data_IF_814516122927
#
_entry.id   IF_814516122927
#
_cell.length_a   1.000
_cell.length_b   1.000
_cell.length_c   1.000
_cell.angle_alpha   90.00
_cell.angle_beta   90.00
_cell.angle_gamma   90.00
#
_symmetry.space_group_name_H-M   'P 1'
#
loop_
_entity.id
_entity.type
_entity.pdbx_description
1 polymer ?
#
# COMPACT_ATOMS: atom_id res chain seq x y z
N UNK A 1 -8.26 -15.85 -37.15
CA UNK A 1 -7.20 -15.30 -36.47
C UNK A 1 -6.50 -15.75 -35.36
N UNK A 2 -5.35 -15.56 -35.53
CA UNK A 2 -4.21 -15.82 -34.37
C UNK A 2 -4.72 -15.12 -32.86
N UNK A 3 -4.51 -15.55 -31.44
CA UNK A 3 -4.72 -15.22 -30.33
C UNK A 3 -3.94 -14.17 -30.26
N UNK A 4 -4.74 -12.61 -30.26
CA UNK A 4 -3.77 -11.18 -29.94
C UNK A 4 -3.52 -11.61 -28.70
N UNK A 5 -1.81 -11.96 -28.52
CA UNK A 5 -1.01 -11.82 -27.05
C UNK A 5 -1.15 -10.12 -26.74
N UNK A 6 -1.86 -10.03 -25.72
CA UNK A 6 -1.87 -8.73 -24.88
C UNK A 6 -0.74 -8.83 -23.51
N UNK A 7 0.10 -8.06 -23.52
CA UNK A 7 0.98 -7.84 -22.47
C UNK A 7 0.22 -6.62 -21.31
N UNK A 8 0.52 -6.88 -20.34
CA UNK A 8 0.13 -5.67 -19.39
C UNK A 8 1.19 -5.08 -19.00
N UNK A 9 1.32 -3.81 -19.25
CA UNK A 9 2.74 -2.82 -19.22
C UNK A 9 2.65 -1.65 -17.95
N UNK A 10 1.55 -1.26 -17.71
CA UNK A 10 1.07 -0.36 -16.39
C UNK A 10 0.14 -0.31 -15.83
N UNK A 11 -0.08 -0.44 -14.63
CA UNK A 11 -1.73 -0.21 -13.61
C UNK A 11 -1.12 1.58 -13.46
N UNK A 12 -2.64 1.83 -13.41
CA UNK A 12 -2.13 3.40 -13.11
C UNK A 12 -3.59 3.92 -12.30
N UNK A 13 -3.87 4.25 -11.19
CA UNK A 13 -4.30 4.11 -10.22
C UNK A 13 -4.65 5.64 -9.80
N UNK A 14 -5.93 6.17 -8.96
CA UNK A 14 -6.12 7.58 -9.10
C UNK A 14 -7.92 7.40 -8.10
N UNK A 15 -7.38 8.19 -7.20
CA UNK A 15 -8.63 8.80 -6.15
C UNK A 15 -10.07 9.23 -7.23
N UNK A 16 -10.62 8.43 -6.80
CA UNK A 16 -12.50 9.18 -7.19
C UNK A 16 -12.93 9.72 -6.49
N UNK A 17 -14.05 10.90 -6.54
CA UNK A 17 -14.73 11.60 -5.49
C UNK A 17 -16.05 10.47 -5.23
N UNK A 18 -16.87 10.52 -4.81
CA UNK A 18 -17.59 9.89 -4.11
C UNK A 18 -18.78 9.19 -5.08
N UNK A 19 -18.98 9.54 -6.28
CA UNK A 19 -19.88 9.38 -7.28
C UNK A 19 -18.71 8.15 -8.32
N UNK A 20 -17.40 8.23 -7.84
CA UNK A 20 -16.70 7.59 -8.43
C UNK A 20 -16.05 7.67 -9.93
N UNK A 21 -16.43 9.38 -10.18
CA UNK A 21 -15.96 10.01 -10.97
C UNK A 21 -14.47 10.38 -10.32
N UNK A 22 -13.64 10.50 -11.92
CA UNK A 22 -12.37 10.87 -11.97
C UNK A 22 -12.31 12.44 -12.07
N UNK A 23 -11.37 13.16 -10.84
CA UNK A 23 -11.36 14.68 -11.22
C UNK A 23 -10.73 14.82 -12.27
N UNK A 24 -10.64 16.28 -12.40
CA UNK A 24 -10.37 17.26 -13.58
C UNK A 24 -8.84 17.27 -13.48
N UNK A 25 -8.51 17.14 -12.48
CA UNK A 25 -6.40 17.21 -12.36
C UNK A 25 -6.25 16.29 -11.44
N UNK A 26 -6.66 14.82 -12.10
CA UNK A 26 -6.20 13.65 -10.99
C UNK A 26 -4.55 13.83 -10.33
N UNK A 27 -4.33 13.24 -9.10
CA UNK A 27 -3.24 12.90 -8.55
C UNK A 27 -3.25 11.34 -9.46
N UNK A 28 -1.96 10.81 -10.33
CA UNK A 28 -2.12 9.71 -10.59
C UNK A 28 -0.66 8.97 -10.04
N UNK A 29 -1.28 7.87 -9.72
CA UNK A 29 -0.04 6.83 -9.35
C UNK A 29 0.82 5.63 -10.52
N UNK A 30 1.26 5.24 -11.21
CA UNK A 30 1.69 4.63 -12.06
C UNK A 30 2.84 3.65 -11.78
N UNK A 31 2.06 2.49 -11.80
CA UNK A 31 3.08 1.11 -11.14
C UNK A 31 3.74 0.45 -12.80
N UNK A 32 5.16 0.34 -12.73
CA UNK A 32 5.28 -0.27 -14.04
C UNK A 32 5.42 -1.62 -13.22
N UNK A 33 4.92 -2.71 -14.04
CA UNK A 33 5.54 -4.31 -13.93
C UNK A 33 4.75 -4.80 -12.81
N UNK A 34 3.84 -4.35 -12.07
CA UNK A 34 2.58 -5.03 -11.22
C UNK A 34 1.92 -6.27 -11.96
N UNK A 35 1.94 -7.06 -11.26
CA UNK A 35 0.41 -8.16 -11.14
C UNK A 35 -0.53 -7.80 -11.17
N UNK A 36 -1.62 -7.65 -11.34
CA UNK A 36 -3.07 -7.23 -11.08
C UNK A 36 -3.92 -8.69 -12.04
N UNK A 37 -4.51 -8.85 -11.54
CA UNK A 37 -5.69 -9.71 -11.85
C UNK A 37 -7.04 -8.58 -12.12
N UNK A 38 -8.18 -8.99 -13.12
CA UNK A 38 -9.56 -8.36 -13.15
C UNK A 38 -9.98 -9.38 -13.30
N UNK A 39 -11.08 -9.90 -12.80
CA UNK A 39 -12.05 -10.51 -12.72
C UNK A 39 -13.63 -10.04 -13.08
N UNK A 40 -14.01 -9.73 -13.83
CA UNK A 40 -15.68 -9.65 -14.29
C UNK A 40 -15.98 -10.60 -14.58
N UNK A 41 -17.69 -10.57 -13.63
CA UNK A 41 -18.53 -11.78 -13.67
C UNK A 41 -20.22 -11.23 -14.21
N UNK A 42 -20.92 -11.61 -14.91
CA UNK A 42 -22.39 -11.12 -15.16
C UNK A 42 -23.24 -12.11 -14.63
N UNK A 43 -23.99 -11.59 -14.15
CA UNK A 43 -25.29 -12.81 -13.70
C UNK A 43 -26.09 -12.12 -14.14
N UNK A 44 -26.45 -13.56 -14.96
CA UNK A 44 -27.63 -13.47 -16.29
C UNK A 44 -28.69 -14.56 -16.28
N UNK A 45 -29.81 -13.86 -16.37
CA UNK A 45 -31.07 -15.03 -16.02
C UNK A 45 -31.87 -14.93 -16.97
N UNK A 46 -31.97 -16.10 -17.89
CA UNK A 46 -32.59 -16.91 -19.02
C UNK A 46 -33.80 -17.02 -18.16
N UNK A 47 -34.76 -16.49 -19.04
CA UNK A 47 -35.91 -16.10 -19.34
C UNK A 47 -36.54 -17.48 -20.49
N UNK A 48 -37.29 -18.39 -19.94
CA UNK A 48 -38.04 -19.77 -20.80
C UNK A 48 -39.49 -18.88 -20.81
N UNK A 49 -39.48 -18.34 -22.06
CA UNK A 49 -40.79 -17.73 -22.15
C UNK A 49 -41.19 -18.92 -23.15
N UNK A 50 -43.11 -18.78 -22.83
CA UNK A 50 -43.94 -19.59 -23.92
C UNK A 50 -43.80 -19.19 -25.53
N UNK A 51 -42.99 -20.15 -26.29
CA UNK A 51 -43.30 -19.60 -27.90
C UNK A 51 -44.43 -20.05 -28.41
N UNK A 52 -44.44 -19.55 -29.68
CA UNK A 52 -45.35 -19.78 -30.62
C UNK A 52 -45.49 -21.82 -30.78
N UNK A 53 -46.14 -22.31 -29.57
CA UNK A 53 -46.25 -23.63 -29.93
C UNK A 53 -45.17 -25.29 -30.01
N UNK A 54 -44.52 -24.53 -30.57
CA UNK A 54 -43.45 -25.10 -31.44
C UNK A 54 -41.57 -25.58 -30.34
N UNK A 55 -41.29 -24.14 -30.27
CA UNK A 55 -40.16 -24.10 -29.57
C UNK A 55 -40.42 -22.24 -28.53
N UNK A 56 -39.41 -23.27 -27.13
CA UNK A 56 -39.58 -22.11 -26.33
C UNK A 56 -38.65 -20.93 -26.68
N UNK A 57 -39.17 -19.47 -26.11
CA UNK A 57 -38.37 -18.33 -26.89
C UNK A 57 -37.20 -18.46 -25.39
N UNK A 58 -36.06 -18.73 -25.95
CA UNK A 58 -35.17 -17.68 -24.78
C UNK A 58 -35.11 -16.33 -24.81
N UNK A 59 -34.81 -15.87 -23.48
CA UNK A 59 -34.75 -14.15 -23.45
C UNK A 59 -33.62 -14.64 -21.94
N UNK A 60 -32.33 -13.81 -22.84
CA UNK A 60 -31.25 -13.61 -21.95
C UNK A 60 -31.52 -12.14 -21.31
N UNK A 61 -31.67 -11.88 -19.95
CA UNK A 61 -31.73 -10.69 -19.56
C UNK A 61 -30.17 -10.60 -18.77
N UNK A 62 -29.11 -9.67 -19.23
CA UNK A 62 -28.12 -8.75 -18.44
C UNK A 62 -28.66 -8.40 -17.41
N UNK A 63 -27.47 -9.53 -16.57
CA UNK A 63 -27.93 -9.49 -14.53
C UNK A 63 -27.01 -7.98 -14.50
N UNK A 64 -26.28 -8.09 -13.05
CA UNK A 64 -25.43 -7.14 -12.99
C UNK A 64 -23.92 -7.81 -13.01
N UNK A 65 -23.16 -6.84 -13.20
CA UNK A 65 -21.52 -6.83 -13.59
C UNK A 65 -21.05 -6.91 -12.09
N UNK A 66 -20.25 -8.12 -11.82
CA UNK A 66 -19.29 -7.76 -10.63
C UNK A 66 -18.01 -7.46 -11.01
N UNK A 67 -17.39 -6.65 -10.23
CA UNK A 67 -16.02 -6.37 -10.65
C UNK A 67 -15.33 -6.55 -9.98
N UNK A 68 -14.24 -7.61 -9.73
CA UNK A 68 -13.25 -7.57 -8.43
C UNK A 68 -11.61 -7.65 -9.42
N UNK A 69 -10.76 -7.35 -8.41
CA UNK A 69 -9.70 -7.00 -8.70
C UNK A 69 -8.64 -6.80 -8.01
N UNK A 70 -7.41 -7.65 -8.47
CA UNK A 70 -6.31 -7.68 -7.09
C UNK A 70 -4.81 -7.04 -7.75
N UNK A 71 -4.27 -6.71 -7.02
CA UNK A 71 -3.05 -5.21 -7.55
C UNK A 71 -2.11 -6.01 -6.30
N UNK A 72 -0.98 -6.49 -7.42
CA UNK A 72 -0.10 -7.09 -6.33
C UNK A 72 1.44 -5.98 -6.53
N UNK A 73 1.70 -5.62 -5.67
CA UNK A 73 2.89 -4.62 -5.99
C UNK A 73 4.32 -5.37 -5.13
N UNK A 74 5.13 -5.28 -5.54
CA UNK A 74 6.50 -5.32 -4.62
C UNK A 74 6.11 -3.87 -3.81
N UNK A 75 6.58 -3.95 -1.86
CA UNK A 75 6.67 -2.92 -1.01
C UNK A 75 7.52 -1.96 -1.45
N UNK A 76 7.15 -0.42 -1.80
CA UNK A 76 7.61 0.48 -2.13
C UNK A 76 7.52 1.98 -0.98
N UNK A 77 8.78 2.49 -0.63
CA UNK A 77 7.94 3.51 -0.03
C UNK A 77 7.21 4.53 -0.44
N UNK A 78 7.30 4.70 -1.91
CA UNK A 78 6.52 6.07 -2.44
C UNK A 78 5.12 5.34 -2.41
N UNK A 79 4.68 4.21 -2.63
CA UNK A 79 3.27 4.00 -2.90
C UNK A 79 2.92 3.57 -1.99
N UNK A 80 3.21 2.76 -1.12
CA UNK A 80 2.88 2.57 0.12
C UNK A 80 1.91 3.55 1.12
N UNK A 81 2.14 4.83 1.39
CA UNK A 81 1.33 5.37 1.87
C UNK A 81 -0.10 5.87 1.30
N UNK A 82 -0.18 5.79 0.00
CA UNK A 82 -1.36 5.72 -1.01
C UNK A 82 -2.02 3.93 -0.87
N UNK A 83 -1.82 2.62 -0.75
CA UNK A 83 -1.96 1.70 -0.66
C UNK A 83 -2.67 1.23 0.47
N UNK A 84 -2.09 1.78 1.52
CA UNK A 84 -2.53 1.80 2.43
C UNK A 84 -3.78 2.74 2.63
N UNK A 85 -3.35 3.96 2.60
CA UNK A 85 -4.58 5.17 2.55
C UNK A 85 -5.96 4.30 2.04
N UNK A 86 -5.61 3.92 0.81
CA UNK A 86 -7.08 3.94 0.02
C UNK A 86 -7.63 2.11 0.95
N UNK A 87 -7.36 1.71 1.65
CA UNK A 87 -7.57 0.03 2.17
C UNK A 87 -7.51 -0.05 3.80
N UNK A 88 -6.68 1.18 4.70
CA UNK A 88 -7.03 1.27 5.79
C UNK A 88 -7.67 2.44 6.60
N UNK A 89 -7.39 3.78 5.50
CA UNK A 89 -7.74 4.65 5.73
C UNK A 89 -6.35 6.04 5.30
N UNK A 90 -7.31 7.18 4.94
CA UNK A 90 -6.46 8.20 4.54
C UNK A 90 -5.78 8.90 5.92
N UNK A 91 -4.58 9.55 5.44
CA UNK A 91 -4.17 10.50 6.64
C UNK A 91 -4.66 11.63 6.70
N UNK A 92 -5.21 12.26 7.75
CA UNK A 92 -5.89 13.46 7.54
C UNK A 92 -5.14 14.77 7.59
N UNK A 93 -3.77 14.50 7.89
CA UNK A 93 -2.86 15.66 7.76
C UNK A 93 -1.44 14.97 7.65
N UNK A 94 -0.43 15.49 6.75
CA UNK A 94 0.68 15.44 6.78
C UNK A 94 1.67 16.49 7.44
N UNK A 95 2.71 15.21 8.32
CA UNK A 95 3.55 17.00 8.56
C UNK A 95 5.08 17.23 7.68
N UNK A 96 5.91 17.63 7.95
CA UNK A 96 7.43 17.71 7.63
C UNK A 96 7.48 16.80 9.07
N UNK A 97 8.69 16.07 8.87
CA UNK A 97 9.48 15.62 9.69
C UNK A 97 10.85 16.74 9.98
N UNK A 98 11.29 17.40 8.90
CA UNK A 98 12.65 18.14 9.35
C UNK A 98 11.89 19.32 10.09
N UNK A 99 11.72 20.01 11.17
CA UNK A 99 11.05 20.95 11.96
C UNK A 99 12.00 22.08 12.24
N UNK A 100 13.29 21.99 12.10
CA UNK A 100 14.48 22.98 11.82
C UNK A 100 15.77 22.85 10.79
N UNK A 101 16.35 24.42 10.67
CA UNK A 101 16.66 24.38 9.15
C UNK A 101 18.48 24.07 9.61
N UNK A 102 19.40 23.76 9.09
CA UNK A 102 20.84 23.43 8.77
C UNK A 102 21.55 24.47 9.86
N UNK A 103 22.25 24.53 10.56
CA UNK A 103 22.91 25.59 11.30
C UNK A 103 24.52 25.55 10.89
N UNK A 104 25.12 26.24 11.06
CA UNK A 104 26.79 26.10 11.67
C UNK A 104 27.23 25.66 12.97
N UNK A 105 28.16 24.52 13.08
CA UNK A 105 28.75 24.51 14.08
C UNK A 105 27.57 23.58 15.24
N UNK A 106 26.69 23.04 14.79
CA UNK A 106 26.03 22.15 15.83
C UNK A 106 26.14 20.65 15.07
N UNK A 107 26.06 20.20 16.72
CA UNK A 107 26.04 18.60 16.72
C UNK A 107 24.94 17.97 15.92
N UNK A 108 25.02 17.16 15.18
CA UNK A 108 23.70 16.44 14.58
C UNK A 108 24.24 14.86 14.54
N UNK A 109 23.12 13.90 15.26
CA UNK A 109 23.24 12.46 15.25
C UNK A 109 22.83 11.87 14.05
N UNK A 110 23.17 11.04 13.78
CA UNK A 110 22.94 10.21 12.51
C UNK A 110 21.15 9.56 12.89
N UNK A 111 20.24 9.59 12.05
CA UNK A 111 18.69 9.97 11.82
C UNK A 111 18.19 11.14 11.81
N UNK A 112 18.54 12.08 12.08
CA UNK A 112 18.16 13.50 11.86
C UNK A 112 17.73 14.12 10.92
N UNK A 113 16.73 14.54 10.42
CA UNK A 113 16.07 15.63 9.75
C UNK A 113 16.61 17.12 9.84
N UNK A 114 17.11 17.68 8.84
CA UNK A 114 17.53 19.33 9.17
C UNK A 114 16.63 19.80 7.56
N UNK A 115 16.25 20.82 7.71
CA UNK A 115 15.57 21.61 6.20
C UNK A 115 16.82 22.51 5.77
N UNK A 116 16.87 22.36 4.27
CA UNK A 116 18.46 22.46 3.28
C UNK A 116 18.46 23.84 3.73
N UNK A 117 19.18 24.52 3.21
CA UNK A 117 19.01 26.36 3.28
C UNK A 117 19.29 26.47 1.02
N UNK A 118 20.14 25.84 0.39
CA UNK A 118 20.20 25.98 -1.06
C UNK A 118 20.18 24.93 -1.61
N UNK A 119 18.77 24.71 -2.14
CA UNK A 119 17.55 25.40 -2.20
C UNK A 119 16.98 25.16 -0.58
N UNK A 120 16.22 26.25 -0.16
CA UNK A 120 15.19 25.80 0.73
C UNK A 120 14.12 25.35 1.08
N UNK A 121 14.17 24.09 -0.41
CA UNK A 121 12.80 23.50 -0.34
C UNK A 121 13.54 21.83 -0.42
N UNK A 122 14.96 21.67 0.14
CA UNK A 122 14.85 20.71 0.76
C UNK A 122 15.36 19.87 1.58
N UNK A 123 15.38 18.68 2.06
CA UNK A 123 15.61 18.32 3.52
C UNK A 123 16.98 17.90 3.29
N UNK A 124 17.24 17.60 4.02
CA UNK A 124 18.58 16.61 4.45
C UNK A 124 18.39 15.65 5.46
N UNK A 125 19.03 14.34 5.47
CA UNK A 125 18.87 13.07 6.29
C UNK A 125 20.29 13.20 6.95
N UNK A 126 20.56 13.17 8.31
CA UNK A 126 22.07 12.43 8.56
C UNK A 126 22.11 11.00 8.53
N UNK A 127 23.04 10.38 7.81
CA UNK A 127 22.95 9.09 7.88
C UNK A 127 24.75 9.02 8.88
N UNK A 128 25.86 9.84 8.66
CA UNK A 128 26.88 9.73 9.56
C UNK A 128 26.76 11.25 10.76
N UNK A 129 26.65 10.97 12.00
CA UNK A 129 26.37 11.90 12.65
C UNK A 129 27.85 12.98 13.07
N UNK A 130 27.58 13.86 13.25
CA UNK A 130 28.99 14.96 13.54
C UNK A 130 28.37 16.24 13.99
N UNK A 131 29.90 17.49 13.59
CA UNK A 131 29.62 19.04 14.05
C UNK A 131 29.58 19.13 12.16
N UNK A 132 28.36 19.82 12.40
CA UNK A 132 28.02 20.75 10.61
C UNK A 132 29.43 21.89 10.51
N UNK A 133 29.28 22.06 9.14
CA UNK A 133 30.78 22.65 9.12
C UNK A 133 30.08 24.22 8.97
N UNK A 134 31.23 25.04 8.58
CA UNK A 134 31.03 26.63 8.32
C UNK A 134 30.09 26.88 7.71
N UNK A 135 29.70 26.24 6.48
CA UNK A 135 28.83 26.72 5.32
C UNK A 135 28.11 25.56 5.03
N UNK A 136 26.83 26.06 4.93
CA UNK A 136 25.70 24.94 4.45
C UNK A 136 26.11 24.47 3.42
N UNK A 137 25.27 22.98 3.25
CA UNK A 137 25.59 22.15 1.67
C UNK A 137 24.49 22.55 0.56
N UNK A 138 25.32 22.49 -0.55
CA UNK A 138 24.92 23.51 -1.93
C UNK A 138 24.12 21.84 -1.95
N UNK A 139 22.81 22.40 -2.31
CA UNK A 139 22.03 20.63 -3.24
C UNK A 139 21.08 20.88 -4.56
N UNK A 140 21.75 22.16 -4.81
CA UNK A 140 21.00 23.01 -6.29
C UNK A 140 21.03 21.80 -7.35
N UNK A 141 22.08 21.27 -7.24
CA UNK A 141 22.93 20.79 -8.81
C UNK A 141 22.91 19.41 -8.52
N UNK A 142 22.55 18.67 -6.92
CA UNK A 142 22.46 17.16 -6.65
C UNK A 142 21.31 16.42 -7.06
N UNK A 143 21.52 15.24 -7.40
CA UNK A 143 20.02 14.67 -7.73
C UNK A 143 19.27 14.12 -6.13
N UNK A 144 18.20 13.65 -6.27
CA UNK A 144 17.38 12.82 -4.97
C UNK A 144 18.39 11.92 -4.49
N UNK A 145 18.46 11.75 -3.47
CA UNK A 145 19.24 10.77 -2.46
C UNK A 145 20.60 10.51 -3.18
N UNK A 146 21.10 12.08 -3.34
CA UNK A 146 22.98 11.92 -3.62
C UNK A 146 23.13 12.77 -1.92
N UNK A 147 24.69 11.63 -1.67
CA UNK A 147 25.15 12.31 -0.78
C UNK A 147 26.22 13.39 -1.06
N UNK A 148 25.91 14.44 0.59
CA UNK A 148 26.47 15.21 0.70
C UNK A 148 27.65 15.24 1.80
N UNK A 149 29.23 15.55 2.14
CA UNK A 149 29.69 15.56 3.59
C UNK A 149 29.80 17.17 3.06
N UNK A 150 29.47 17.28 5.10
CA UNK A 150 29.61 18.56 5.42
C UNK A 150 30.71 18.54 7.35
N UNK A 151 31.40 18.93 6.92
CA UNK A 151 32.63 18.76 8.26
C UNK A 151 32.57 17.49 9.28
N UNK A 152 32.60 16.12 7.86
CA UNK A 152 32.64 15.04 8.60
C UNK A 152 31.10 14.19 8.82
N UNK A 153 29.97 15.33 8.73
CA UNK A 153 29.04 14.49 8.63
C UNK A 153 28.40 14.87 7.27
N UNK A 154 28.20 12.73 7.36
CA UNK A 154 27.48 12.92 5.54
C UNK A 154 25.71 13.09 5.53
N UNK A 155 25.04 13.57 5.03
CA UNK A 155 23.89 13.87 4.35
C UNK A 155 23.56 13.29 3.49
N UNK A 156 21.92 12.69 3.25
CA UNK A 156 21.89 12.58 2.21
C UNK A 156 20.28 13.16 1.75
N UNK A 157 20.19 13.72 0.28
CA UNK A 157 19.64 14.83 -0.07
C UNK A 157 18.30 14.63 -0.41
N UNK A 158 17.57 15.04 0.28
CA UNK A 158 15.69 14.72 -0.32
C UNK A 158 15.57 16.50 -0.89
N UNK A 159 15.48 15.88 -2.46
CA UNK A 159 14.54 17.57 -3.42
C UNK A 159 13.43 17.32 -3.32
N UNK A 160 12.95 17.74 -1.82
CA UNK A 160 11.44 18.00 -1.69
C UNK A 160 11.61 17.73 -0.07
N UNK A 161 10.34 18.72 0.64
CA UNK A 161 9.96 18.04 1.95
C UNK A 161 9.86 16.95 2.35
N UNK A 162 10.23 15.92 2.97
CA UNK A 162 10.16 14.77 3.57
C UNK A 162 8.81 14.98 4.39
N UNK A 163 7.89 14.30 4.47
CA UNK A 163 6.60 14.43 5.33
C UNK A 163 6.52 12.57 5.70
N UNK A 164 5.71 13.17 6.96
CA UNK A 164 4.89 11.54 7.89
C UNK A 164 3.31 11.79 7.45
N UNK A 165 3.06 10.73 7.37
CA UNK A 165 1.92 10.47 6.90
C UNK A 165 1.53 9.44 8.08
N UNK A 166 0.32 9.12 8.97
CA UNK A 166 -0.45 8.48 9.46
C UNK A 166 -1.22 8.60 9.08
N UNK A 167 -1.55 7.35 9.76
CA UNK A 167 -3.74 7.11 10.14
C UNK A 167 -3.43 5.30 10.59
N UNK A 168 -4.69 4.76 11.15
CA UNK A 168 -5.30 3.91 11.52
C UNK A 168 -6.57 3.77 11.00
N UNK A 169 -6.84 2.80 11.22
CA UNK A 169 -8.45 2.15 10.79
C UNK A 169 -9.31 3.31 10.41
N UNK A 170 -9.98 3.50 9.32
CA UNK A 170 -11.19 4.90 9.14
C UNK A 170 -12.77 3.82 9.03
N UNK A 171 -13.84 4.33 9.07
CA UNK A 171 -15.22 3.98 8.90
C UNK A 171 -15.23 4.07 7.35
N UNK A 172 -14.59 5.17 6.96
CA UNK A 172 -15.26 5.32 5.46
C UNK A 172 -13.40 5.01 5.07
N UNK A 173 -13.73 4.42 3.62
CA UNK A 173 -12.74 4.64 2.74
C UNK A 173 -12.86 5.30 1.70
N UNK A 174 -11.90 6.26 1.00
CA UNK A 174 -12.11 6.39 -0.26
C UNK A 174 -12.16 6.19 -1.24
N UNK A 175 -13.31 5.99 -2.94
CA UNK A 175 -13.35 5.74 -3.91
C UNK A 175 -12.06 6.24 -4.98
N UNK A 176 -11.62 4.68 -5.63
CA UNK A 176 -10.53 4.87 -6.57
C UNK A 176 -11.24 4.06 -7.70
N UNK A 177 -9.97 4.98 -9.28
CA UNK A 177 -10.34 3.96 -10.43
C UNK A 177 -8.86 3.34 -10.71
N UNK A 178 -8.95 2.25 -11.18
CA UNK A 178 -7.78 1.61 -11.68
C UNK A 178 -7.72 1.47 -13.39
N UNK A 179 -6.36 2.05 -14.03
CA UNK A 179 -6.43 1.67 -15.20
C UNK A 179 -5.04 0.58 -15.62
N UNK A 180 -5.50 -0.30 -16.49
CA UNK A 180 -4.83 -1.40 -16.59
C UNK A 180 -4.31 -1.01 -18.21
N UNK A 181 -3.06 -0.64 -18.40
CA UNK A 181 -2.54 -0.53 -19.94
C UNK A 181 -2.12 -1.60 -20.45
N UNK A 182 -2.91 -2.55 -21.39
CA UNK A 182 -2.25 -3.32 -22.51
C UNK A 182 -1.53 -3.47 -23.59
N UNK A 183 -0.18 -3.34 -24.04
CA UNK A 183 -0.06 -3.70 -25.05
C UNK A 183 0.41 -4.56 -26.20
N UNK A 184 -0.47 -5.05 -27.42
CA UNK A 184 -0.59 -6.11 -28.60
C UNK A 184 1.23 -6.33 -28.41
N UNK A 185 1.26 -6.97 -29.17
CA UNK A 185 2.64 -7.70 -30.43
C UNK A 185 2.90 -6.35 -31.40
N UNK A 186 2.06 -5.96 -31.69
CA UNK A 186 1.98 -4.98 -33.12
C UNK A 186 2.17 -3.34 -32.18
N UNK A 187 2.83 -3.54 -30.77
CA UNK A 187 2.53 -2.00 -29.88
C UNK A 187 1.33 -1.17 -29.81
N UNK A 188 -0.08 -1.56 -30.03
CA UNK A 188 -1.29 -1.24 -30.41
C UNK A 188 -1.81 -0.89 -28.79
N UNK A 189 -1.67 -0.18 -27.91
CA UNK A 189 -2.01 -0.11 -26.92
C UNK A 189 -3.85 0.18 -26.61
N UNK A 190 -4.59 -1.00 -25.39
CA UNK A 190 -5.66 -0.75 -24.93
C UNK A 190 -6.04 -0.81 -23.80
N UNK A 191 -6.47 -0.20 -23.29
CA UNK A 191 -7.15 0.21 -21.86
C UNK A 191 -8.41 -0.30 -21.15
N UNK A 192 -8.30 -0.99 -20.02
CA UNK A 192 -9.60 -0.67 -19.45
C UNK A 192 -9.40 -0.29 -17.86
N UNK A 193 -10.65 0.20 -17.84
CA UNK A 193 -10.69 0.73 -16.44
C UNK A 193 -11.73 0.14 -15.51
N UNK A 194 -11.17 0.26 -14.52
CA UNK A 194 -12.62 -0.12 -13.24
C UNK A 194 -12.89 1.49 -12.59
N UNK A 195 -14.00 1.93 -12.03
CA UNK A 195 -14.60 2.81 -11.26
C UNK A 195 -14.98 2.63 -10.20
N UNK A 196 -15.14 3.19 -9.63
CA UNK A 196 -15.63 3.33 -8.13
C UNK A 196 -15.14 2.03 -7.38
N UNK A 197 -14.05 1.79 -7.50
CA UNK A 197 -13.23 0.63 -6.70
C UNK A 197 -13.05 0.80 -5.40
N UNK A 198 -13.46 -0.05 -4.56
CA UNK A 198 -13.00 -0.08 -3.32
C UNK A 198 -12.35 -0.94 -2.47
N UNK A 199 -11.34 -0.61 -1.89
CA UNK A 199 -10.76 -1.76 -1.29
C UNK A 199 -11.17 -2.75 0.04
N UNK A 200 -11.08 -4.16 -0.64
CA UNK A 200 -11.69 -4.99 -0.24
C UNK A 200 -10.70 -6.14 1.12
N UNK A 201 -9.69 -5.82 0.92
CA UNK A 201 -8.46 -6.26 1.94
C UNK A 201 -7.11 -5.51 1.25
N UNK A 202 -6.05 -5.06 2.33
CA UNK A 202 -4.94 -5.24 2.07
C UNK A 202 -4.03 -6.06 2.63
N UNK A 203 -2.95 -7.08 2.21
CA UNK A 203 -2.25 -7.32 2.67
C UNK A 203 -1.09 -7.22 2.62
N UNK A 204 0.28 -7.59 3.72
CA UNK A 204 1.47 -7.44 3.10
C UNK A 204 2.10 -9.02 3.63
N UNK A 205 3.23 -9.05 2.96
CA UNK A 205 3.63 -10.73 3.38
C UNK A 205 5.23 -10.37 3.07
N UNK A 206 5.72 -11.13 3.85
CA UNK A 206 7.86 -11.33 4.05
C UNK A 206 8.31 -12.31 4.49
N UNK A 207 8.72 -12.70 3.21
CA UNK A 207 9.61 -14.04 3.45
C UNK A 207 10.98 -14.19 3.26
N UNK A 208 11.54 -15.21 3.54
CA UNK A 208 13.09 -15.50 3.88
C UNK A 208 13.21 -15.35 2.72
N UNK A 209 14.11 -15.16 1.79
CA UNK A 209 14.44 -14.70 0.02
C UNK A 209 13.65 -13.69 -0.79
N UNK A 210 12.68 -13.90 -0.12
CA UNK A 210 11.83 -12.80 -0.97
C UNK A 210 12.03 -11.35 -0.71
N UNK A 211 11.70 -10.63 -1.71
CA UNK A 211 10.67 -9.09 -1.21
C UNK A 211 9.73 -9.33 -0.98
N UNK A 212 9.72 -7.79 -0.09
CA UNK A 212 7.97 -7.73 0.92
C UNK A 212 6.86 -7.61 -0.25
N UNK A 213 6.07 -7.94 0.06
CA UNK A 213 5.20 -7.56 -1.34
C UNK A 213 3.58 -6.70 -0.96
N UNK A 214 2.88 -6.37 -0.96
CA UNK A 214 1.46 -5.61 -0.54
C UNK A 214 0.51 -5.93 -1.86
N UNK A 215 -0.39 -6.24 -1.36
CA UNK A 215 -1.73 -6.68 -2.34
C UNK A 215 -2.85 -5.97 -1.85
N UNK A 216 -3.69 -5.55 -2.44
CA UNK A 216 -4.59 -4.90 -2.52
C UNK A 216 -5.57 -5.31 -3.55
N UNK A 217 -6.82 -6.09 -2.24
CA UNK A 217 -8.12 -6.55 -3.49
C UNK A 217 -9.37 -5.94 -3.32
N UNK A 218 -9.53 -5.67 -4.28
CA UNK A 218 -10.85 -4.35 -4.59
C UNK A 218 -12.03 -4.64 -5.49
N UNK A 219 -13.25 -4.62 -4.93
CA UNK A 219 -14.62 -5.04 -5.72
C UNK A 219 -14.72 -3.08 -6.60
N UNK A 220 -14.79 -3.55 -7.76
CA UNK A 220 -15.28 -2.21 -8.54
C UNK A 220 -17.01 -2.22 -8.53
N UNK A 221 -17.53 -0.82 -9.26
CA UNK A 221 -18.98 -0.35 -9.57
C UNK A 221 -19.07 -0.98 -10.99
N UNK A 222 -17.85 -0.35 -11.93
CA UNK A 222 -18.14 -0.53 -13.48
C UNK A 222 -17.20 -0.25 -14.23
N UNK A 223 -16.82 -0.89 -15.54
CA UNK A 223 -15.46 -1.14 -15.82
C UNK A 223 -16.08 0.15 -17.80
N UNK A 224 -15.00 0.60 -17.67
CA UNK A 224 -14.86 1.10 -19.51
C UNK A 224 -13.30 0.81 -19.89
N UNK A 225 -13.34 0.70 -21.41
CA UNK A 225 -12.56 0.29 -21.73
C UNK A 225 -12.65 1.25 -23.16
N UNK A 226 -11.10 1.20 -23.73
CA UNK A 226 -10.76 1.37 -25.04
C UNK A 226 -11.35 1.52 -26.31
N UNK A 227 -11.97 -0.29 -26.46
CA UNK A 227 -12.52 -1.27 -27.61
C UNK A 227 -13.43 -0.85 -27.80
N UNK A 228 -14.32 -0.81 -26.80
CA UNK A 228 -15.90 -0.20 -27.62
C UNK A 228 -16.34 1.22 -26.75
N UNK A 229 -15.78 1.61 -26.32
CA UNK A 229 -16.04 3.55 -26.15
C UNK A 229 -14.82 4.21 -26.90
N UNK A 230 -14.97 4.62 -27.83
CA UNK A 230 -14.42 5.32 -29.12
C UNK A 230 -14.37 7.13 -28.44
N UNK A 231 -14.78 7.12 -27.53
CA UNK A 231 -14.25 8.63 -26.69
C UNK A 231 -13.17 8.04 -25.58
N UNK A 232 -13.08 7.50 -25.22
CA UNK A 232 -11.97 7.26 -24.21
C UNK A 232 -10.41 7.73 -23.98
N UNK A 233 -10.88 8.35 -22.77
CA UNK A 233 -9.57 8.90 -22.54
C UNK A 233 -8.66 8.08 -21.69
N UNK A 234 -7.60 7.55 -21.65
CA UNK A 234 -6.61 7.24 -20.94
C UNK A 234 -5.99 8.06 -19.71
N UNK A 235 -5.65 7.83 -18.71
CA UNK A 235 -4.81 8.62 -17.41
C UNK A 235 -4.02 8.89 -17.98
N UNK A 236 -3.29 8.79 -18.75
CA UNK A 236 -1.94 8.93 -19.54
C UNK A 236 -2.46 10.48 -20.59
N UNK A 237 -3.85 10.52 -21.05
CA UNK A 237 -3.78 11.50 -21.65
C UNK A 237 -4.81 12.39 -21.14
N UNK A 238 -5.03 12.59 -19.98
CA UNK A 238 -5.35 13.42 -18.95
C UNK A 238 -4.57 14.49 -18.79
N UNK A 239 -4.95 15.94 -18.13
CA UNK A 239 -3.76 16.81 -17.40
C UNK A 239 -4.03 16.49 -16.19
N UNK A 240 -2.79 15.92 -15.63
CA UNK A 240 -2.74 15.04 -13.93
C UNK A 240 -1.84 16.62 -13.37
N UNK A 241 -2.69 16.58 -12.00
CA UNK A 241 -2.07 17.74 -11.26
C UNK A 241 -1.07 17.12 -10.60
N UNK A 242 -0.61 15.81 -10.47
CA UNK A 242 0.55 15.31 -10.39
C UNK A 242 0.76 13.87 -10.61
N UNK A 243 1.63 13.29 -11.37
CA UNK A 243 2.19 12.01 -11.58
C UNK A 243 2.93 11.53 -10.66
N UNK A 244 2.99 10.41 -10.04
CA UNK A 244 3.83 9.69 -9.38
C UNK A 244 4.37 8.35 -9.84
N UNK A 245 5.01 8.41 -10.53
CA UNK A 245 6.08 7.23 -11.11
C UNK A 245 6.65 6.41 -9.80
N UNK A 246 6.27 5.25 -9.56
CA UNK A 246 6.42 4.49 -8.78
C UNK A 246 8.05 3.62 -9.32
N UNK A 247 9.30 4.09 -8.00
CA UNK A 247 10.16 4.36 -8.81
C UNK A 247 11.03 2.97 -7.82
N UNK A 248 11.55 1.46 -8.97
CA UNK A 248 12.07 0.52 -8.35
C UNK A 248 13.19 0.70 -7.13
N UNK A 249 13.81 1.55 -7.54
CA UNK A 249 15.17 1.48 -6.27
C UNK A 249 14.76 1.70 -4.83
N UNK A 250 13.32 2.30 -4.51
CA UNK A 250 12.60 2.81 -3.61
C UNK A 250 11.98 1.72 -2.80
N UNK A 251 12.02 0.75 -3.59
CA UNK A 251 11.42 -0.95 -2.89
C UNK A 251 12.09 -1.24 -1.54
N UNK A 252 11.35 -1.79 -0.23
CA UNK A 252 11.56 -2.06 0.08
C UNK A 252 12.39 -3.59 0.46
N UNK A 253 13.52 -3.32 1.11
CA UNK A 253 14.23 -5.23 1.12
C UNK A 253 13.62 -5.74 2.87
N UNK A 254 13.85 -6.83 2.95
CA UNK A 254 14.28 -7.74 4.16
C UNK A 254 15.28 -7.26 4.80
N UNK A 255 16.23 -7.08 4.54
CA UNK A 255 17.44 -6.10 5.74
C UNK A 255 17.00 -5.08 6.17
N UNK A 256 16.21 -4.75 5.78
CA UNK A 256 15.60 -3.21 6.11
C UNK A 256 14.39 -3.66 7.42
N UNK A 257 14.11 -4.82 7.96
CA UNK A 257 12.66 -5.09 8.43
C UNK A 257 13.20 -5.38 9.86
N UNK A 258 12.56 -4.45 10.77
CA UNK A 258 12.73 -4.55 11.96
C UNK A 258 11.21 -4.67 12.86
N UNK A 259 11.49 -6.11 13.86
CA UNK A 259 10.26 -6.66 14.06
C UNK A 259 10.08 -6.33 15.90
N UNK A 260 8.72 -6.04 16.34
CA UNK A 260 9.03 -5.61 18.29
C UNK A 260 7.61 -6.33 18.28
N UNK A 261 7.33 -7.19 19.51
CA UNK A 261 6.82 -7.88 19.86
C UNK A 261 6.52 -7.79 21.39
N UNK A 262 5.56 -7.37 22.23
CA UNK A 262 5.69 -6.92 23.69
C UNK A 262 6.46 -6.01 23.65
N UNK A 263 7.63 -6.29 24.75
CA UNK A 263 8.53 -5.90 25.23
C UNK A 263 10.06 -6.24 24.33
N UNK A 264 9.71 -7.15 23.99
CA UNK A 264 10.64 -8.13 23.06
C UNK A 264 11.09 -7.21 22.28
N UNK A 265 12.57 -5.87 21.90
CA UNK A 265 12.58 -4.96 20.77
C UNK A 265 13.40 -6.14 19.50
N UNK A 266 13.84 -6.97 19.39
CA UNK A 266 14.47 -7.76 18.81
C UNK A 266 14.08 -9.32 18.44
N UNK A 267 12.97 -9.96 18.08
CA UNK A 267 12.26 -11.06 17.74
C UNK A 267 13.08 -11.94 16.64
N UNK A 268 13.73 -12.69 16.15
CA UNK A 268 13.75 -12.89 14.63
C UNK A 268 12.78 -13.20 14.19
N UNK A 269 12.33 -12.86 13.03
CA UNK A 269 11.20 -13.54 12.13
C UNK A 269 11.90 -14.16 10.98
N UNK A 270 10.91 -14.86 10.47
CA UNK A 270 11.42 -16.22 9.52
C UNK A 270 10.36 -15.62 8.16
N UNK A 271 8.96 -15.33 8.73
CA UNK A 271 8.16 -15.02 7.72
C UNK A 271 7.33 -14.02 8.57
N UNK A 272 6.42 -13.48 7.86
CA UNK A 272 5.77 -12.05 8.36
C UNK A 272 4.63 -12.02 7.35
N UNK A 273 3.31 -12.14 7.83
CA UNK A 273 2.01 -11.93 6.95
C UNK A 273 0.84 -10.96 8.02
N UNK A 274 0.63 -9.67 7.22
CA UNK A 274 -1.03 -8.86 7.90
C UNK A 274 -1.45 -9.12 6.73
N UNK A 275 -3.13 -9.26 6.68
CA UNK A 275 -3.95 -8.89 6.51
C UNK A 275 -5.15 -8.02 7.10
N UNK A 276 -5.48 -6.56 6.50
CA UNK A 276 -6.62 -6.28 6.77
C UNK A 276 -7.76 -6.23 6.04
N UNK A 277 -9.20 -6.83 6.34
CA UNK A 277 -10.21 -7.27 5.52
C UNK A 277 -11.10 -6.02 6.27
N UNK A 278 -11.80 -5.70 4.94
CA UNK A 278 -12.47 -4.23 5.06
C UNK A 278 -13.74 -5.07 5.11
N UNK A 279 -14.07 -6.04 5.27
CA UNK A 279 -15.58 -6.65 5.32
C UNK A 279 -16.14 -6.46 4.41
N UNK A 280 -16.41 -6.12 3.14
CA UNK A 280 -17.48 -4.88 2.80
C UNK A 280 -18.38 -5.81 2.07
N UNK A 281 -19.66 -5.25 2.06
CA UNK A 281 -20.64 -6.39 1.69
C UNK A 281 -21.05 -4.84 0.16
N UNK A 282 -21.87 -6.14 -0.73
CA UNK A 282 -22.32 -5.56 -2.21
C UNK A 282 -23.46 -4.88 -1.52
N UNK A 283 -23.64 -3.66 -2.54
CA UNK A 283 -25.33 -3.16 -2.28
C UNK A 283 -25.99 -2.74 -3.44
N UNK A 284 -27.03 -3.75 -3.51
CA UNK A 284 -27.83 -3.22 -5.34
C UNK A 284 -28.94 -2.90 -5.48
N UNK A 285 -29.17 -1.19 -5.11
CA UNK A 285 -30.05 -0.85 -4.94
C UNK A 285 -31.08 -0.92 -6.41
N UNK A 286 -31.93 -1.14 -6.59
CA UNK A 286 -32.77 -0.99 -7.83
C UNK A 286 -33.13 0.22 -8.16
N UNK A 287 -32.85 1.43 -7.39
CA UNK A 287 -32.85 2.53 -8.90
C UNK A 287 -31.77 3.19 -8.16
N UNK A 288 -30.53 2.93 -8.07
CA UNK A 288 -28.93 3.47 -8.10
C UNK A 288 -27.82 2.34 -8.09
N UNK A 289 -26.68 3.10 -9.00
CA UNK A 289 -25.89 2.29 -8.99
C UNK A 289 -25.48 1.06 -7.90
N UNK A 290 -24.71 0.22 -8.15
CA UNK A 290 -24.15 -0.57 -6.94
C UNK A 290 -22.80 -0.04 -6.46
N UNK A 291 -23.04 0.23 -4.89
CA UNK A 291 -21.81 0.23 -3.99
C UNK A 291 -21.71 -0.62 -3.47
N UNK A 292 -20.55 -0.41 -2.24
CA UNK A 292 -19.94 -1.11 -1.30
C UNK A 292 -19.87 -0.61 0.02
N UNK A 293 -20.59 -1.21 0.77
CA UNK A 293 -20.37 -0.50 2.28
C UNK A 293 -19.55 -1.75 3.11
N UNK A 294 -18.57 -0.66 4.08
CA UNK A 294 -17.51 -1.68 4.80
C UNK A 294 -18.06 -1.64 6.20
N UNK A 295 -18.01 -3.23 6.65
CA UNK A 295 -18.33 -4.10 7.70
C UNK A 295 -17.40 -3.75 8.99
N UNK A 296 -17.52 -4.62 9.80
CA UNK A 296 -16.87 -4.80 10.83
C UNK A 296 -15.55 -4.97 10.36
N UNK A 297 -14.29 -4.93 10.37
CA UNK A 297 -13.29 -4.64 9.91
C UNK A 297 -12.30 -5.84 11.00
N UNK A 298 -11.95 -7.11 10.19
CA UNK A 298 -10.44 -7.45 11.12
C UNK A 298 -9.31 -7.18 10.60
N UNK A 299 -8.37 -7.59 11.62
CA UNK A 299 -6.79 -7.62 11.21
C UNK A 299 -6.30 -9.02 11.74
N UNK A 300 -5.78 -9.72 10.87
CA UNK A 300 -5.39 -10.73 10.86
C UNK A 300 -3.60 -11.33 10.62
N UNK A 301 -2.87 -12.14 10.91
CA UNK A 301 -1.56 -12.60 10.66
C UNK A 301 -1.19 -13.32 10.92
N UNK A 302 -0.17 -14.14 10.81
CA UNK A 302 0.64 -14.86 11.24
C UNK A 302 2.41 -14.80 10.83
N UNK A 303 3.13 -15.12 11.54
CA UNK A 303 4.53 -15.32 12.08
C UNK A 303 5.28 -16.50 12.53
N UNK A 304 6.25 -16.66 11.77
CA UNK A 304 7.16 -17.62 12.07
C UNK A 304 8.46 -17.43 12.40
N UNK A 305 8.90 -17.49 13.70
CA UNK A 305 9.98 -17.13 13.94
C UNK A 305 11.10 -17.84 14.90
N UNK A 306 12.14 -17.63 15.58
CA UNK A 306 12.71 -18.60 16.37
C UNK A 306 11.61 -18.30 17.92
N UNK A 307 12.34 -19.88 18.69
CA UNK A 307 11.50 -19.89 20.32
C UNK A 307 12.17 -18.44 21.05
N UNK A 308 10.89 -17.70 21.28
CA UNK A 308 10.83 -17.32 22.57
C UNK A 308 10.22 -17.06 23.64
N UNK A 309 10.71 -17.14 24.46
CA UNK A 309 10.04 -17.84 26.02
C UNK A 309 8.61 -16.86 26.48
N UNK A 310 8.86 -15.36 25.96
CA UNK A 310 7.87 -14.11 26.75
C UNK A 310 7.16 -13.79 25.91
N UNK A 311 7.12 -14.32 24.32
CA UNK A 311 6.57 -14.70 23.42
C UNK A 311 4.81 -15.68 23.73
N UNK A 312 5.88 -16.87 24.26
CA UNK A 312 5.11 -17.97 24.84
C UNK A 312 4.29 -17.81 25.72
N UNK A 313 4.60 -17.25 27.06
CA UNK A 313 4.18 -16.94 28.10
C UNK A 313 3.01 -16.28 27.42
N UNK A 314 3.28 -15.12 27.15
CA UNK A 314 2.06 -14.28 26.42
C UNK A 314 0.85 -15.48 25.91
N UNK A 315 0.85 -15.99 25.06
CA UNK A 315 0.25 -17.27 24.22
C UNK A 315 -0.72 -17.79 25.19
N UNK A 316 0.55 -18.32 26.53
CA UNK A 316 0.08 -19.33 27.16
C UNK A 316 -1.22 -18.56 28.20
N UNK A 317 -0.92 -17.31 28.41
CA UNK A 317 -1.75 -16.53 29.74
C UNK A 317 -2.47 -15.56 29.09
N UNK A 318 -2.93 -15.52 27.40
CA UNK A 318 -3.67 -14.98 27.12
C UNK A 318 -3.61 -13.65 26.68
N UNK A 319 -2.41 -13.07 27.04
CA UNK A 319 -2.35 -11.78 27.39
C UNK A 319 -2.12 -10.71 26.21
N UNK A 320 -2.87 -9.88 26.22
CA UNK A 320 -2.34 -8.74 25.01
C UNK A 320 -0.86 -8.29 24.80
N UNK A 321 -0.47 -8.46 23.58
CA UNK A 321 0.98 -7.55 23.11
C UNK A 321 0.44 -6.52 22.20
N UNK A 322 1.47 -5.90 22.15
CA UNK A 322 1.69 -4.50 20.56
C UNK A 322 2.69 -5.77 20.11
N UNK A 323 2.48 -5.06 18.47
CA UNK A 323 3.28 -5.58 17.78
C UNK A 323 3.66 -4.89 17.15
N UNK A 324 4.85 -4.16 16.69
CA UNK A 324 5.13 -3.49 15.67
C UNK A 324 6.47 -3.76 14.46
N UNK A 325 5.83 -3.43 13.50
CA UNK A 325 6.89 -3.87 12.45
C UNK A 325 7.50 -3.05 11.85
N UNK A 326 8.42 -2.79 11.05
CA UNK A 326 8.84 -1.55 10.39
C UNK A 326 10.03 -1.86 9.49
N UNK A 327 10.29 -1.25 8.76
CA UNK A 327 11.10 -0.58 7.29
C UNK A 327 11.63 0.57 7.51
N UNK A 328 12.93 0.34 7.39
CA UNK A 328 13.66 1.78 7.24
C UNK A 328 14.93 1.82 6.65
N UNK A 329 14.92 2.43 5.58
CA UNK A 329 15.99 2.35 4.70
C UNK A 329 17.15 3.56 5.31
N UNK A 330 18.13 2.98 4.39
CA UNK A 330 19.66 4.35 4.40
C UNK A 330 19.58 4.85 4.82
N UNK A 331 18.22 5.61 3.63
CA UNK A 331 17.90 7.35 3.06
C UNK A 331 16.99 8.12 3.97
N UNK A 332 16.50 7.14 5.34
CA UNK A 332 15.47 7.83 6.48
C UNK A 332 14.23 7.33 5.98
N UNK A 333 13.62 6.97 4.76
CA UNK A 333 12.62 6.97 4.56
C UNK A 333 11.95 5.63 5.56
N UNK A 334 10.86 5.51 5.69
CA UNK A 334 10.65 4.52 7.00
C UNK A 334 8.88 4.03 6.68
N UNK A 335 8.63 2.45 6.33
CA UNK A 335 7.11 2.06 6.96
C UNK A 335 7.18 1.56 7.98
N UNK A 336 5.94 2.13 8.38
CA UNK A 336 6.12 0.83 10.35
C UNK A 336 4.12 0.82 10.33
N UNK A 337 4.05 -0.29 10.76
CA UNK A 337 2.49 -0.77 10.95
C UNK A 337 2.93 -1.33 12.30
N UNK A 338 1.91 -0.74 13.14
CA UNK A 338 2.00 -0.74 14.86
C UNK A 338 0.26 -1.56 15.05
N UNK A 339 0.52 -2.35 15.74
CA UNK A 339 -1.21 -2.97 16.34
C UNK A 339 -1.06 -2.92 18.02
N UNK A 340 -1.47 -2.01 18.67
CA UNK A 340 -1.25 -1.81 20.14
C UNK A 340 -2.30 -2.77 20.73
N UNK A 341 -2.49 -3.68 20.22
CA UNK A 341 -2.94 -5.07 20.72
C UNK A 341 -3.26 -6.34 20.18
N UNK A 342 -2.90 -6.93 20.35
CA UNK A 342 -2.88 -8.22 19.51
C UNK A 342 -3.24 -9.32 20.37
N UNK A 343 -3.84 -10.48 19.84
CA UNK A 343 -4.47 -11.34 21.02
C UNK A 343 -3.33 -12.67 20.18
N UNK A 344 -2.61 -13.38 20.82
CA UNK A 344 -1.59 -14.66 19.74
C UNK A 344 -2.13 -15.83 20.86
N UNK A 345 -2.98 -16.77 20.72
CA UNK A 345 -3.65 -18.27 20.41
C UNK A 345 -3.18 -19.04 20.87
N UNK A 346 -2.64 -19.70 21.70
CA UNK A 346 -1.12 -20.30 22.12
C UNK A 346 -1.55 -21.51 20.61
N UNK A 347 0.08 -21.56 20.65
CA UNK A 347 0.59 -22.54 19.41
C UNK A 347 1.62 -23.48 20.13
N UNK A 348 1.97 -24.67 19.62
CA UNK A 348 2.79 -25.53 20.32
C UNK A 348 3.76 -25.31 19.35
N UNK A 349 5.63 -25.69 20.33
CA UNK A 349 6.66 -25.08 18.96
C UNK A 349 6.92 -26.48 18.56
N UNK A 350 7.58 -26.23 17.38
CA UNK A 350 7.92 -27.64 16.33
C UNK A 350 9.15 -27.58 17.29
N UNK A 351 9.57 -29.20 17.31
CA UNK A 351 10.85 -29.53 17.70
C UNK A 351 11.09 -30.98 16.67
N UNK A 352 12.57 -30.48 16.55
CA UNK A 352 12.93 -31.70 15.74
C UNK A 352 14.14 -31.78 16.13
N UNK A 353 15.14 -33.24 16.15
CA UNK A 353 16.44 -33.14 16.47
C UNK A 353 17.44 -32.86 15.78
N UNK A 354 18.05 -31.53 16.99
CA UNK A 354 19.63 -31.00 15.80
C UNK A 354 18.87 -29.91 15.47
N UNK A 355 17.98 -29.77 15.20
CA UNK A 355 17.42 -28.26 14.95
C UNK A 355 16.93 -27.01 16.04
N UNK A 356 17.19 -25.89 15.92
CA UNK A 356 16.18 -24.78 16.40
C UNK A 356 14.75 -24.85 16.49
N UNK A 357 14.44 -24.54 17.83
CA UNK A 357 12.61 -24.26 17.74
C UNK A 357 12.19 -23.36 17.27
N UNK A 358 11.23 -23.57 16.17
CA UNK A 358 10.70 -22.31 15.50
C UNK A 358 9.20 -22.40 16.04
N UNK A 359 8.68 -21.19 16.02
CA UNK A 359 7.36 -20.52 16.71
C UNK A 359 6.37 -20.32 15.61
N UNK A 360 5.54 -20.77 15.10
CA UNK A 360 4.29 -20.45 14.25
C UNK A 360 3.17 -19.91 14.77
N UNK A 361 3.13 -18.08 14.77
CA UNK A 361 2.13 -17.42 15.53
C UNK A 361 1.15 -17.24 14.58
N UNK A 362 -0.24 -17.72 14.94
CA UNK A 362 -1.34 -16.80 14.36
C UNK A 362 -1.52 -15.75 15.15
N UNK A 363 -2.23 -14.60 14.83
CA UNK A 363 -2.51 -13.22 15.35
C UNK A 363 -3.45 -12.76 14.92
N UNK A 364 -4.46 -12.14 15.89
CA UNK A 364 -5.46 -10.91 15.29
C UNK A 364 -5.32 -9.95 16.44
N UNK A 365 -5.78 -8.66 15.40
CA UNK A 365 -4.94 -7.42 16.20
C UNK A 365 -6.38 -6.94 16.34
N UNK A 366 -7.03 -5.84 17.44
CA UNK A 366 -8.04 -5.08 17.62
C UNK A 366 -7.88 -3.59 18.32
N UNK A 367 -9.35 -3.26 18.20
CA UNK A 367 -9.12 -1.67 18.76
C UNK A 367 -9.21 -1.63 19.70
N UNK A 368 -9.32 -1.23 21.34
CA UNK A 368 -9.56 -0.59 22.13
C UNK A 368 -9.24 0.23 22.93
N UNK A 369 -10.14 0.81 23.62
CA UNK A 369 -10.03 2.34 24.32
C UNK A 369 -9.72 3.51 23.26
N UNK A 370 -10.42 3.52 21.90
CA UNK A 370 -10.40 4.64 21.31
C UNK A 370 -8.80 3.98 20.49
N UNK A 371 -8.35 3.57 20.48
CA UNK A 371 -7.07 2.76 19.85
C UNK A 371 -7.45 2.03 18.18
N UNK A 372 -6.97 2.24 17.30
CA UNK A 372 -7.14 1.53 16.26
C UNK A 372 -6.62 0.09 16.27
N UNK A 373 -6.83 -0.59 15.79
CA UNK A 373 -6.54 -2.05 15.78
C UNK A 373 -5.06 -2.38 14.75
N UNK A 374 -4.96 -1.42 13.65
CA UNK A 374 -4.10 -1.20 12.97
C UNK A 374 -3.59 0.18 13.03
N UNK A 375 -2.38 0.58 12.74
CA UNK A 375 -2.09 1.96 12.49
C UNK A 375 -0.77 1.91 11.70
N UNK A 376 -0.95 2.86 10.41
CA UNK A 376 0.36 2.80 9.91
C UNK A 376 1.24 4.12 9.71
N UNK A 377 2.38 3.92 9.79
CA UNK A 377 3.08 5.32 9.33
C UNK A 377 4.29 5.42 8.42
N UNK A 378 4.30 6.14 7.57
CA UNK A 378 4.90 6.57 6.38
C UNK A 378 5.78 7.79 6.86
N UNK A 379 7.26 7.47 6.31
CA UNK A 379 7.93 8.74 6.06
C UNK A 379 8.75 9.14 4.81
N UNK A 380 8.43 9.52 4.10
CA UNK A 380 8.88 9.77 2.45
C UNK A 380 8.18 11.05 1.99
N UNK A 381 8.63 10.92 0.23
CA UNK A 381 8.53 12.52 -0.21
C UNK A 381 7.01 12.10 -1.13
N UNK A 382 6.71 10.83 -0.98
CA UNK A 382 5.40 11.04 -1.55
C UNK A 382 4.36 10.89 -1.37
N UNK A 383 4.10 10.90 0.05
CA UNK A 383 3.14 10.68 1.15
C UNK A 383 1.80 11.71 1.01
N UNK A 384 1.86 12.74 0.26
CA UNK A 384 0.94 13.83 0.22
C UNK A 384 -0.14 13.47 -1.08
N UNK A 385 -1.75 12.97 -0.76
CA UNK A 385 -2.33 12.76 -2.18
C UNK A 385 -3.55 14.01 -2.75
#
# INVERSE_FOLDING_TARGET
>A
MPPIQMRATKASIVLTGDTGAIPVNPTVFVFNGTQCSLELSEDSEKLNKLGNGVEPSREVLSGVKSISSSLEAVMNYDSFAFMAGVSIGMPTATTEVATVSWATGVVVTAGTYVKGITPATDDLYCITGGTTGATAPVTTALAQDAEVTDNGVVWVVHKSRVKQATSGIKACLPTFAIEYELETCDGVKVYFRTLGNAAASISTSVEKKSVPKITVATNGSTVSDSITNLSYVPLSGMTPAKTIVVNDTNDVRNSQLGFTVGASATYPVFTFSITSDNAQEEKLPINMPKYFTTGLRSVTGNMTGGWDIDIYKAMLNNTDSALAVNWVDGKGRKIELTMAQVTMPLAAPTFEAGMVSNLDVAYSAYGKNGVSGLVYKVIGTQVDF
#
